data_IF_076022529071
#
_entry.id   IF_076022529071
#
_cell.length_a   1.000
_cell.length_b   1.000
_cell.length_c   1.000
_cell.angle_alpha   90.00
_cell.angle_beta   90.00
_cell.angle_gamma   90.00
#
_symmetry.space_group_name_H-M   'P 1'
#
loop_
_entity.id
_entity.type
_entity.pdbx_description
1 polymer ?
#
# COMPACT_ATOMS: atom_id res chain seq x y z
N UNK A 1 41.68 -11.78 9.92
CA UNK A 1 41.92 -11.88 8.72
C UNK A 1 41.55 -12.18 7.35
N UNK A 2 40.13 -12.76 7.54
CA UNK A 2 39.15 -12.93 6.60
C UNK A 2 38.06 -12.33 6.09
N UNK A 3 37.51 -11.63 7.38
CA UNK A 3 36.34 -10.80 7.30
C UNK A 3 36.66 -9.18 6.59
N UNK A 4 37.85 -8.86 7.44
CA UNK A 4 38.69 -7.68 6.95
C UNK A 4 38.34 -7.16 5.73
N UNK A 5 38.60 -8.06 4.31
CA UNK A 5 38.77 -8.21 3.13
C UNK A 5 37.63 -8.03 2.24
N UNK A 6 36.35 -8.56 3.08
CA UNK A 6 35.18 -8.45 2.64
C UNK A 6 34.64 -7.69 2.59
N UNK A 7 34.59 -7.06 3.98
CA UNK A 7 33.99 -5.84 4.46
C UNK A 7 34.64 -3.98 3.59
N UNK A 8 35.52 -4.34 3.04
CA UNK A 8 36.63 -3.66 2.13
C UNK A 8 36.23 -3.44 0.18
N UNK A 9 35.87 -4.89 0.02
CA UNK A 9 35.74 -4.70 -1.33
C UNK A 9 34.37 -4.43 -1.56
N UNK A 10 33.65 -4.01 -0.45
CA UNK A 10 32.36 -2.71 -1.91
C UNK A 10 33.00 -1.43 -1.64
N UNK A 11 33.05 -0.39 -2.93
CA UNK A 11 33.48 0.60 -2.77
C UNK A 11 32.46 1.65 -1.78
N UNK A 12 33.42 1.90 -0.66
CA UNK A 12 32.79 2.82 0.08
C UNK A 12 32.41 2.78 1.49
N UNK A 13 32.59 4.17 2.04
CA UNK A 13 32.50 3.92 3.92
C UNK A 13 31.33 3.40 4.15
N UNK A 14 31.54 2.71 5.19
CA UNK A 14 30.25 2.25 6.22
C UNK A 14 28.98 2.91 5.78
N UNK A 15 29.22 4.23 5.63
CA UNK A 15 28.10 5.32 5.25
C UNK A 15 27.14 4.61 4.12
N UNK A 16 27.64 4.72 2.60
CA UNK A 16 27.38 4.05 1.92
C UNK A 16 26.49 3.07 1.61
N UNK A 17 27.31 1.84 2.31
CA UNK A 17 26.43 0.81 2.15
C UNK A 17 25.08 0.68 2.94
N UNK A 18 25.42 1.53 4.04
CA UNK A 18 23.93 1.86 4.84
C UNK A 18 23.00 2.47 4.24
N UNK A 19 23.53 3.35 3.13
CA UNK A 19 22.52 4.27 2.72
C UNK A 19 22.12 3.94 1.30
N UNK A 20 23.15 2.50 0.55
CA UNK A 20 21.86 2.13 -0.19
C UNK A 20 21.33 0.55 0.23
N UNK A 21 21.00 0.18 1.40
CA UNK A 21 20.58 -0.80 2.23
C UNK A 21 19.57 -0.13 2.81
N UNK A 22 19.40 1.34 3.01
CA UNK A 22 18.08 1.63 3.62
C UNK A 22 17.06 2.31 2.04
N UNK A 23 17.91 2.66 0.70
CA UNK A 23 17.62 3.04 -0.02
C UNK A 23 16.95 1.72 -0.68
N UNK A 24 17.47 0.76 -0.23
CA UNK A 24 16.20 -0.55 -1.09
C UNK A 24 15.40 -0.90 -0.37
N UNK A 25 15.47 -0.68 1.17
CA UNK A 25 14.13 -0.61 1.63
C UNK A 25 13.38 0.29 1.52
N UNK A 26 13.78 1.48 1.60
CA UNK A 26 12.75 2.54 1.05
C UNK A 26 11.94 2.15 -0.54
N UNK A 27 12.30 1.47 -1.31
CA UNK A 27 12.46 0.76 -2.38
C UNK A 27 11.21 0.13 -2.82
N UNK A 28 11.21 -1.09 -1.87
CA UNK A 28 10.54 -1.96 -1.39
C UNK A 28 9.06 -1.87 -0.98
N UNK A 29 9.69 -0.82 0.35
CA UNK A 29 8.31 0.11 0.93
C UNK A 29 7.63 0.80 -0.09
N UNK A 30 7.76 1.67 -0.84
CA UNK A 30 7.36 2.60 -1.97
C UNK A 30 6.62 1.02 -3.12
N UNK A 31 7.30 0.46 -3.51
CA UNK A 31 6.61 -0.77 -4.23
C UNK A 31 5.53 -1.33 -3.86
N UNK A 32 5.22 -1.54 -2.38
CA UNK A 32 4.57 -2.14 -1.63
C UNK A 32 3.10 -1.39 -1.68
N UNK A 33 3.68 0.25 -1.24
CA UNK A 33 2.56 1.19 -1.44
C UNK A 33 1.79 1.68 -2.41
N UNK A 34 2.94 1.81 -4.06
CA UNK A 34 2.70 2.30 -5.11
C UNK A 34 2.23 0.84 -5.86
N UNK A 35 2.66 -0.19 -5.93
CA UNK A 35 2.12 -1.57 -6.17
C UNK A 35 0.93 -2.66 -5.92
N UNK A 36 1.55 -2.99 -4.61
CA UNK A 36 1.16 -4.23 -4.11
C UNK A 36 -0.31 -3.88 -3.16
N UNK A 37 -0.62 -2.38 -2.45
CA UNK A 37 -1.54 -2.54 -2.04
C UNK A 37 -2.54 -2.13 -3.18
N UNK A 38 -2.71 -1.61 -4.31
CA UNK A 38 -3.78 -1.27 -5.27
C UNK A 38 -4.03 -2.62 -5.95
N UNK A 39 -3.39 -3.60 -5.64
CA UNK A 39 -3.33 -5.01 -6.43
C UNK A 39 -4.21 -5.54 -5.01
N UNK A 40 -3.83 -5.29 -4.30
CA UNK A 40 -4.81 -6.25 -3.11
C UNK A 40 -5.88 -5.56 -2.79
N UNK A 41 -6.19 -4.36 -2.69
CA UNK A 41 -7.31 -3.77 -2.27
C UNK A 41 -8.48 -4.08 -3.06
N UNK A 42 -8.29 -4.63 -3.66
CA UNK A 42 -9.92 -5.82 -4.50
C UNK A 42 -10.13 -6.82 -3.82
N UNK A 43 -9.34 -7.68 -3.33
CA UNK A 43 -9.75 -8.72 -2.42
C UNK A 43 -9.71 -8.46 -0.93
N UNK A 44 -9.99 -7.66 -0.50
CA UNK A 44 -10.12 -6.98 1.48
C UNK A 44 -11.59 -7.05 1.07
N UNK A 45 -12.23 -7.86 1.65
CA UNK A 45 -13.76 -7.67 1.74
C UNK A 45 -14.58 -6.67 2.54
N UNK A 46 -13.75 -5.38 2.79
CA UNK A 46 -14.31 -4.11 3.14
C UNK A 46 -14.35 -3.25 2.60
N UNK A 47 -13.93 -3.43 1.28
CA UNK A 47 -13.90 -1.84 -0.24
C UNK A 47 -15.10 -2.26 -0.52
N UNK A 48 -16.41 -3.15 -0.50
CA UNK A 48 -17.52 -3.07 -0.67
C UNK A 48 -18.33 -1.85 0.14
N UNK A 49 -18.14 -0.81 -0.65
CA UNK A 49 -19.08 0.16 -0.63
C UNK A 49 -20.37 0.34 -0.25
N UNK A 50 -21.01 0.26 1.25
CA UNK A 50 -22.03 -0.46 1.81
C UNK A 50 -22.76 0.73 1.98
N UNK A 51 -22.61 1.84 1.24
CA UNK A 51 -23.49 3.08 1.01
C UNK A 51 -24.91 2.44 0.53
N UNK A 52 -25.59 1.65 0.85
CA UNK A 52 -27.22 1.44 0.54
C UNK A 52 -27.74 2.79 0.69
N UNK A 53 -28.71 2.65 -0.48
CA UNK A 53 -29.00 3.86 -0.61
C UNK A 53 -29.86 4.05 0.01
N UNK A 54 -30.86 3.49 1.78
CA UNK A 54 -31.84 3.46 1.90
C UNK A 54 -32.38 4.65 1.75
N UNK A 55 -31.74 5.65 1.41
CA UNK A 55 -32.52 7.25 0.98
C UNK A 55 -33.43 6.98 0.04
N UNK A 56 -32.70 6.16 -1.33
CA UNK A 56 -33.41 5.86 -2.67
C UNK A 56 -34.90 4.95 -2.49
N UNK A 57 -35.00 3.79 -1.52
CA UNK A 57 -36.26 3.41 -0.89
C UNK A 57 -36.84 4.01 -0.62
N UNK A 58 -36.67 4.57 0.50
CA UNK A 58 -37.71 5.30 1.35
C UNK A 58 -38.46 6.66 0.21
N UNK A 59 -38.46 7.02 -0.42
CA UNK A 59 -38.41 8.65 -1.48
C UNK A 59 -39.46 7.32 -2.20
N UNK A 60 -38.86 6.29 -3.33
CA UNK A 60 -40.55 5.97 -3.97
C UNK A 60 -41.57 5.27 -3.22
N UNK A 61 -41.11 4.85 -2.24
CA UNK A 61 -42.65 4.65 -1.00
C UNK A 61 -43.48 6.16 -0.63
N UNK A 62 -42.99 7.05 -0.07
CA UNK A 62 -43.69 8.57 -0.08
C UNK A 62 -44.28 8.46 -1.48
N UNK A 63 -43.71 8.91 -2.54
CA UNK A 63 -44.25 8.99 -3.48
C UNK A 63 -45.31 8.68 -4.31
N UNK A 64 -45.58 7.04 -4.06
CA UNK A 64 -46.37 6.24 -4.44
C UNK A 64 -47.44 6.45 -3.61
N UNK A 65 -47.46 6.64 -2.64
CA UNK A 65 -48.86 6.97 -1.61
C UNK A 65 -49.26 8.67 -1.63
N UNK A 66 -48.85 9.01 -2.31
CA UNK A 66 -49.19 10.54 -2.55
C UNK A 66 -50.11 11.13 -3.52
N UNK A 67 -50.28 10.01 -5.01
CA UNK A 67 -50.71 9.55 -6.07
C UNK A 67 -52.26 8.82 -5.82
#
# INVERSE_FOLDING_TARGET
>A
MLYAAIWRALPGPLVVRVLIAAVLVLLVVAFCFLWLFPRIAPYMPFNDNTVEPSALHVSTHLVEGAR
#
